data_IF_875372175857
#
_entry.id   IF_875372175857
#
_cell.length_a   1.000
_cell.length_b   1.000
_cell.length_c   1.000
_cell.angle_alpha   90.00
_cell.angle_beta   90.00
_cell.angle_gamma   90.00
#
_symmetry.space_group_name_H-M   'P 1'
#
loop_
_entity.id
_entity.type
_entity.pdbx_description
1 polymer ?
#
# COMPACT_ATOMS: atom_id res chain seq x y z
N UNK A 1 -4.74 -19.32 -13.20
CA UNK A 1 -3.70 -19.05 -12.09
C UNK A 1 -4.48 -18.40 -11.00
N UNK A 2 -4.12 -18.24 -9.60
CA UNK A 2 -4.11 -17.35 -8.76
C UNK A 2 -3.20 -16.58 -8.29
N UNK A 3 -3.78 -15.40 -8.04
CA UNK A 3 -3.00 -13.97 -7.16
C UNK A 3 -3.76 -13.43 -5.97
N UNK A 4 -3.37 -14.10 -4.97
CA UNK A 4 -3.61 -13.51 -3.27
C UNK A 4 -2.75 -11.79 -3.85
N UNK A 5 -3.21 -10.94 -3.43
CA UNK A 5 -2.91 -9.67 -3.09
C UNK A 5 -3.48 -9.08 -1.78
N UNK A 6 -2.34 -8.83 -0.79
CA UNK A 6 -2.51 -8.22 0.05
C UNK A 6 -1.70 -6.88 -0.03
N UNK A 7 -3.40 -5.65 0.59
CA UNK A 7 -3.35 -4.40 0.59
C UNK A 7 -3.78 -3.97 1.30
N UNK A 8 -2.96 -2.79 1.70
CA UNK A 8 -3.84 -1.45 3.19
C UNK A 8 -4.08 -0.68 1.97
N UNK A 9 -4.70 0.59 2.49
CA UNK A 9 -5.66 1.35 2.28
C UNK A 9 -4.33 2.71 1.93
N UNK A 10 -3.79 2.64 2.96
CA UNK A 10 -2.56 4.04 3.59
C UNK A 10 -1.41 3.71 2.89
N UNK A 11 -1.58 2.72 2.14
CA UNK A 11 0.04 2.20 1.72
C UNK A 11 0.49 3.15 0.02
N UNK A 12 1.10 3.51 -0.05
CA UNK A 12 1.16 4.15 -1.32
C UNK A 12 1.86 3.20 -2.21
N UNK A 13 2.98 2.55 -1.46
CA UNK A 13 3.35 1.20 -2.51
C UNK A 13 2.54 -0.14 -3.14
N UNK A 14 1.29 0.12 -2.48
CA UNK A 14 -0.04 -1.09 -2.61
C UNK A 14 -0.54 -0.83 -3.47
N UNK A 15 -0.83 0.85 -3.96
CA UNK A 15 -1.38 1.59 -4.96
C UNK A 15 -0.41 1.79 -6.08
N UNK A 16 0.75 1.90 -6.03
CA UNK A 16 1.86 1.41 -7.20
C UNK A 16 1.74 -0.12 -7.45
N UNK A 17 1.85 -0.87 -6.95
CA UNK A 17 1.66 -2.09 -7.01
C UNK A 17 0.46 -2.58 -7.97
N UNK A 18 -0.31 -2.03 -7.51
CA UNK A 18 -1.87 -2.32 -8.29
C UNK A 18 -1.88 -1.82 -9.47
N UNK A 19 -0.80 -0.72 -9.38
CA UNK A 19 -1.22 -0.26 -11.49
C UNK A 19 -0.39 -0.95 -12.22
N UNK A 20 1.05 -1.44 -11.46
CA UNK A 20 2.18 -1.98 -12.08
C UNK A 20 1.57 -3.57 -12.17
N UNK A 21 0.84 -4.03 -11.35
CA UNK A 21 0.48 -5.41 -12.12
C UNK A 21 -0.77 -5.31 -12.77
N UNK A 22 -1.59 -4.68 -13.09
CA UNK A 22 -2.44 -4.40 -13.86
C UNK A 22 -1.76 -4.23 -15.50
N UNK A 23 -0.48 -3.35 -15.51
CA UNK A 23 -0.05 -3.53 -16.52
C UNK A 23 0.19 -4.70 -17.10
N UNK A 24 1.42 -5.35 -15.88
CA UNK A 24 1.69 -6.75 -16.65
C UNK A 24 0.65 -7.93 -16.69
N UNK A 25 -0.49 -7.82 -16.29
CA UNK A 25 -1.47 -8.70 -16.83
C UNK A 25 -2.02 -8.05 -18.24
N UNK A 26 -2.16 -6.98 -18.16
CA UNK A 26 -2.51 -6.44 -19.78
C UNK A 26 -1.34 -6.74 -20.72
N UNK A 27 -0.31 -6.58 -20.37
CA UNK A 27 0.67 -7.43 -21.74
C UNK A 27 0.52 -9.15 -21.43
N UNK A 28 -0.29 -9.57 -21.00
CA UNK A 28 -0.24 -11.38 -20.84
C UNK A 28 -1.52 -11.82 -21.17
N UNK A 29 -2.43 -11.51 -21.96
CA UNK A 29 -4.00 -11.80 -22.32
C UNK A 29 -3.65 -12.84 -22.01
N UNK A 30 -2.88 -13.95 -22.52
CA UNK A 30 -3.18 -15.50 -22.52
C UNK A 30 -3.07 -16.18 -21.39
N UNK A 31 -2.89 -15.56 -20.47
CA UNK A 31 -3.20 -15.91 -19.22
C UNK A 31 -4.25 -15.67 -18.24
N UNK A 32 -5.14 -16.72 -17.89
CA UNK A 32 -6.39 -16.71 -17.17
C UNK A 32 -5.92 -16.70 -15.86
N UNK A 33 -6.08 -15.31 -15.15
CA UNK A 33 -5.66 -15.45 -13.99
C UNK A 33 -6.91 -14.79 -12.85
N UNK A 34 -6.93 -15.36 -12.09
CA UNK A 34 -7.78 -14.76 -11.18
C UNK A 34 -7.25 -14.16 -9.89
N UNK A 35 -7.66 -13.04 -9.24
CA UNK A 35 -7.16 -11.58 -8.42
C UNK A 35 -7.90 -12.32 -7.54
N UNK A 36 -7.38 -12.51 -6.03
CA UNK A 36 -8.34 -12.33 -5.32
C UNK A 36 -7.55 -11.13 -4.16
N UNK A 37 -8.52 -10.71 -3.31
CA UNK A 37 -7.90 -9.07 -3.06
C UNK A 37 -7.80 -9.39 -1.19
N UNK A 38 -7.08 -9.43 -0.41
CA UNK A 38 -6.62 -9.90 1.02
C UNK A 38 -6.87 -8.48 1.75
N UNK A 39 -7.44 -8.11 2.50
CA UNK A 39 -7.26 -6.78 4.06
C UNK A 39 -5.72 -6.76 4.38
N UNK A 40 -4.77 -5.87 4.47
CA UNK A 40 -3.71 -6.11 5.24
C UNK A 40 -3.65 -4.86 6.26
N UNK A 41 -3.43 -4.80 7.36
CA UNK A 41 -3.04 -3.40 8.17
C UNK A 41 -1.46 -3.13 8.45
N UNK A 42 -1.20 -2.47 7.64
CA UNK A 42 0.44 -2.18 8.10
C UNK A 42 0.13 -1.65 9.59
N UNK A 43 -0.66 -1.30 10.34
CA UNK A 43 -0.54 -0.50 11.65
C UNK A 43 -1.83 -0.59 12.42
N UNK A 44 -2.03 -2.29 13.02
CA UNK A 44 -3.03 -2.84 13.42
C UNK A 44 -3.08 -2.11 14.48
N UNK A 45 -2.24 -1.51 15.60
CA UNK A 45 -2.69 -0.80 16.71
C UNK A 45 -2.69 0.94 16.72
N UNK A 46 -3.09 1.03 14.79
CA UNK A 46 -3.92 2.20 15.12
C UNK A 46 -5.14 2.74 15.96
N UNK A 47 -5.15 3.62 16.30
CA UNK A 47 -6.73 3.72 17.29
C UNK A 47 -7.96 3.96 15.62
N UNK A 48 -9.40 3.78 16.22
CA UNK A 48 -10.21 3.69 15.27
C UNK A 48 -10.39 5.32 14.57
N UNK A 49 -10.50 5.90 15.71
CA UNK A 49 -10.30 7.48 14.84
C UNK A 49 -9.02 8.02 14.29
N UNK A 50 -8.10 7.58 14.10
CA UNK A 50 -6.77 7.61 13.40
C UNK A 50 -5.92 8.58 14.09
N UNK A 51 -5.11 9.30 13.74
CA UNK A 51 -3.88 10.06 14.31
C UNK A 51 -3.93 11.52 13.69
N UNK A 52 -3.64 12.50 13.62
CA UNK A 52 -3.22 13.70 13.08
C UNK A 52 -2.43 13.17 12.13
N UNK A 53 -2.02 13.29 10.76
CA UNK A 53 -1.13 13.17 10.08
C UNK A 53 0.48 13.60 9.85
N UNK A 54 0.54 14.43 10.52
CA UNK A 54 1.50 15.52 10.70
C UNK A 54 2.31 14.70 12.00
N UNK A 55 1.42 14.32 12.96
CA UNK A 55 2.37 13.64 14.12
C UNK A 55 2.72 12.25 13.53
N UNK A 56 1.83 11.49 12.85
CA UNK A 56 2.01 10.00 12.85
C UNK A 56 3.52 10.68 11.32
N UNK A 57 3.38 11.18 10.51
CA UNK A 57 4.12 11.40 9.35
C UNK A 57 5.75 11.71 10.39
N UNK A 58 6.28 12.28 11.35
CA UNK A 58 7.25 13.03 12.39
C UNK A 58 7.29 11.66 13.29
N UNK A 59 6.59 11.14 13.56
CA UNK A 59 7.14 9.64 14.44
C UNK A 59 7.61 8.53 13.56
N UNK A 60 6.91 8.45 12.67
CA UNK A 60 7.35 7.19 11.57
C UNK A 60 8.36 7.54 10.78
N UNK A 61 8.98 9.12 10.70
CA UNK A 61 10.37 9.22 9.66
C UNK A 61 11.36 9.28 10.56
N UNK A 62 10.99 9.92 11.86
CA UNK A 62 11.97 10.37 12.89
C UNK A 62 11.96 11.83 12.43
N UNK A 63 11.54 12.49 12.64
CA UNK A 63 11.66 14.12 12.48
C UNK A 63 11.05 14.54 11.28
N UNK A 64 11.24 15.93 11.12
CA UNK A 64 10.77 16.99 10.11
C UNK A 64 11.82 16.76 8.81
N UNK A 65 13.06 16.42 9.05
CA UNK A 65 14.22 16.52 7.70
C UNK A 65 14.35 15.12 7.21
N UNK A 66 13.81 14.46 8.08
CA UNK A 66 13.83 13.30 7.17
C UNK A 66 12.11 12.89 6.74
N UNK A 67 11.34 13.14 7.00
CA UNK A 67 9.69 13.30 6.52
C UNK A 67 10.06 14.12 4.82
N UNK A 68 10.74 15.24 4.92
CA UNK A 68 11.03 15.93 3.86
C UNK A 68 11.85 14.89 2.90
N UNK A 69 12.49 13.84 2.97
CA UNK A 69 13.06 13.19 2.20
C UNK A 69 12.20 12.16 1.66
N UNK A 70 11.35 11.52 2.42
CA UNK A 70 10.52 10.50 2.51
C UNK A 70 9.83 10.19 1.19
N UNK A 71 9.94 11.22 0.25
CA UNK A 71 8.81 11.38 -0.81
C UNK A 71 9.89 12.05 -1.69
#
# INVERSE_FOLDING_TARGET
>A
MKIDVYADVVCPWCYVGEKRLEKALGERPDLNVERRWRPFQLRPEMPTGGVPWRSFALEKFGGEANMARAF
#
